data_IF_689661680232
#
_entry.id   IF_689661680232
#
_cell.length_a   1.000
_cell.length_b   1.000
_cell.length_c   1.000
_cell.angle_alpha   90.00
_cell.angle_beta   90.00
_cell.angle_gamma   90.00
#
_symmetry.space_group_name_H-M   'P 1'
#
loop_
_entity.id
_entity.type
_entity.pdbx_description
1 polymer ?
#
# COMPACT_ATOMS: atom_id res chain seq x y z
N UNK A 1 9.86 59.22 -29.67
CA UNK A 1 9.15 58.71 -29.08
C UNK A 1 8.36 57.56 -29.23
N UNK A 2 8.87 57.29 -30.69
CA UNK A 2 8.36 55.11 -30.49
C UNK A 2 9.54 54.64 -29.69
N UNK A 3 10.54 54.93 -29.60
CA UNK A 3 11.31 53.92 -28.50
C UNK A 3 11.30 53.46 -27.23
N UNK A 4 10.63 54.70 -26.64
CA UNK A 4 9.97 54.96 -25.10
C UNK A 4 8.75 53.58 -24.88
N UNK A 5 7.72 53.94 -26.22
CA UNK A 5 7.00 53.08 -26.16
C UNK A 5 7.26 51.45 -26.52
N UNK A 6 8.20 51.16 -26.83
CA UNK A 6 8.77 49.54 -27.09
C UNK A 6 9.40 49.52 -25.73
N UNK A 7 10.07 50.38 -24.50
CA UNK A 7 10.28 49.57 -23.61
C UNK A 7 9.24 49.60 -22.57
N UNK A 8 8.00 50.28 -22.78
CA UNK A 8 6.87 49.71 -21.79
C UNK A 8 6.34 48.76 -22.49
N UNK A 9 5.71 48.21 -23.47
CA UNK A 9 5.67 47.54 -24.47
C UNK A 9 6.32 45.52 -23.84
N UNK A 10 7.56 45.85 -23.96
CA UNK A 10 8.25 45.00 -23.49
C UNK A 10 8.82 44.76 -21.93
N UNK A 11 8.52 45.54 -21.17
CA UNK A 11 8.56 45.61 -19.68
C UNK A 11 7.15 45.02 -19.10
N UNK A 12 6.11 45.07 -19.96
CA UNK A 12 4.49 44.60 -19.45
C UNK A 12 4.87 42.84 -20.07
N UNK A 13 4.99 42.86 -21.30
CA UNK A 13 5.16 41.69 -21.66
C UNK A 13 6.33 40.81 -21.08
N UNK A 14 7.22 41.08 -20.96
CA UNK A 14 8.45 40.09 -20.08
C UNK A 14 7.76 40.00 -18.46
N UNK A 15 7.09 40.99 -18.12
CA UNK A 15 6.62 40.80 -16.66
C UNK A 15 5.24 39.86 -16.70
N UNK A 16 4.05 39.47 -17.49
CA UNK A 16 3.42 38.78 -17.95
C UNK A 16 3.79 37.22 -17.97
N UNK A 17 4.49 37.63 -18.89
CA UNK A 17 5.12 35.99 -19.23
C UNK A 17 6.15 35.52 -18.05
N UNK A 18 6.54 36.17 -17.15
CA UNK A 18 7.34 36.05 -15.63
C UNK A 18 6.54 35.10 -14.88
N UNK A 19 5.15 36.16 -15.08
CA UNK A 19 3.88 35.51 -13.90
C UNK A 19 3.78 33.97 -14.43
N UNK A 20 3.28 34.40 -16.13
CA UNK A 20 2.52 32.76 -16.80
C UNK A 20 3.27 31.63 -16.28
N UNK A 21 4.48 31.50 -16.63
CA UNK A 21 5.60 30.85 -16.37
C UNK A 21 6.06 30.84 -14.80
N UNK A 22 5.95 31.30 -13.92
CA UNK A 22 5.80 31.12 -12.50
C UNK A 22 4.76 30.23 -11.90
N UNK A 23 3.66 30.59 -12.62
CA UNK A 23 2.46 30.01 -12.35
C UNK A 23 1.93 28.63 -12.60
N UNK A 24 2.72 28.62 -13.75
CA UNK A 24 2.47 27.56 -14.39
C UNK A 24 3.73 26.19 -13.70
N UNK A 25 5.07 27.09 -13.36
CA UNK A 25 5.56 26.06 -12.91
C UNK A 25 5.23 25.77 -11.24
N UNK A 26 4.54 26.43 -10.75
CA UNK A 26 4.15 26.26 -9.04
C UNK A 26 2.98 25.27 -9.61
N UNK A 27 1.74 25.85 -10.13
CA UNK A 27 0.70 24.77 -10.70
C UNK A 27 1.29 23.06 -10.98
N UNK A 28 2.59 23.11 -11.77
CA UNK A 28 2.91 21.77 -12.42
C UNK A 28 4.04 20.96 -11.04
N UNK A 29 4.30 21.64 -10.27
CA UNK A 29 5.10 21.20 -8.95
C UNK A 29 3.87 21.02 -7.62
N UNK A 30 2.80 21.86 -7.81
CA UNK A 30 1.58 21.21 -6.61
C UNK A 30 1.27 20.01 -7.12
N UNK A 31 0.85 19.59 -8.58
CA UNK A 31 -0.03 18.62 -9.29
C UNK A 31 1.19 17.13 -8.87
N UNK A 32 2.39 17.55 -8.81
CA UNK A 32 3.42 16.67 -8.80
C UNK A 32 3.31 15.84 -7.11
N UNK A 33 3.35 17.00 -6.57
CA UNK A 33 3.06 16.82 -5.20
C UNK A 33 2.25 15.76 -4.72
N UNK A 34 0.90 16.27 -5.28
CA UNK A 34 -0.19 15.65 -5.15
C UNK A 34 -0.54 14.04 -5.59
N UNK A 35 0.63 13.55 -6.53
CA UNK A 35 -0.13 12.59 -7.31
C UNK A 35 1.73 11.86 -6.18
N UNK A 36 2.23 12.56 -5.76
CA UNK A 36 3.42 11.41 -4.55
C UNK A 36 2.35 11.33 -3.54
N UNK A 37 1.86 12.28 -3.26
CA UNK A 37 1.24 11.62 -1.24
C UNK A 37 0.21 10.72 -1.63
N UNK A 38 -0.80 10.85 -2.76
CA UNK A 38 -1.62 9.74 -3.31
C UNK A 38 -0.93 8.48 -3.73
N UNK A 39 0.28 8.22 -4.37
CA UNK A 39 1.09 7.25 -4.14
C UNK A 39 1.60 6.91 -3.16
N UNK A 40 1.78 7.52 -1.98
CA UNK A 40 2.48 7.45 -0.52
C UNK A 40 1.31 6.59 0.40
N UNK A 41 0.27 7.18 0.13
CA UNK A 41 -1.30 6.57 0.95
C UNK A 41 -1.46 5.52 0.18
N UNK A 42 -1.59 5.06 -1.06
CA UNK A 42 -1.80 4.02 -1.50
C UNK A 42 -0.52 2.95 -0.99
N UNK A 43 0.47 3.27 -1.11
CA UNK A 43 1.72 2.13 -0.37
C UNK A 43 1.27 1.67 1.08
N UNK A 44 1.34 2.88 1.85
CA UNK A 44 1.25 3.01 2.89
C UNK A 44 -0.35 1.77 3.43
N UNK A 45 -1.27 1.98 2.75
CA UNK A 45 -2.48 1.41 2.69
C UNK A 45 -2.62 -0.12 2.49
N UNK A 46 -1.52 -0.53 1.91
CA UNK A 46 -1.14 -1.79 1.39
C UNK A 46 -0.23 -2.61 2.62
N UNK A 47 0.19 -1.66 3.06
CA UNK A 47 2.04 -1.90 4.05
C UNK A 47 0.79 -2.30 5.07
N UNK A 48 0.02 -1.51 5.84
CA UNK A 48 -0.67 -1.68 6.82
C UNK A 48 -1.82 -2.57 6.58
N UNK A 49 -2.55 -2.76 5.59
CA UNK A 49 -3.46 -3.90 5.99
C UNK A 49 -2.56 -5.08 5.71
N UNK A 50 -1.33 -5.74 5.25
CA UNK A 50 -0.61 -6.63 5.58
C UNK A 50 0.20 -6.95 6.40
N UNK A 51 0.18 -5.39 7.44
CA UNK A 51 0.55 -5.57 8.75
C UNK A 51 -0.02 -6.33 9.66
N UNK A 52 -1.80 -5.54 9.55
CA UNK A 52 -2.84 -6.07 10.63
C UNK A 52 -2.74 -7.64 9.97
N UNK A 53 -2.56 -7.97 8.67
CA UNK A 53 -2.87 -9.16 8.84
C UNK A 53 -1.83 -10.41 9.57
N UNK A 54 -0.54 -9.53 9.61
CA UNK A 54 0.08 -10.44 10.39
C UNK A 54 0.32 -10.35 11.65
N UNK A 55 -0.40 -9.40 12.19
CA UNK A 55 -1.14 -9.07 13.42
C UNK A 55 -1.82 -9.65 14.38
N UNK A 56 -3.23 -10.48 13.25
CA UNK A 56 -4.07 -11.23 13.48
C UNK A 56 -3.38 -12.32 13.52
N UNK A 57 -2.42 -13.07 12.42
CA UNK A 57 -1.85 -14.14 12.53
C UNK A 57 -1.20 -14.48 13.87
N UNK A 58 -0.44 -14.12 14.07
CA UNK A 58 0.44 -13.72 15.88
C UNK A 58 -0.72 -13.89 16.84
N UNK A 59 -1.75 -12.68 16.44
CA UNK A 59 -2.86 -13.01 17.86
C UNK A 59 -3.25 -14.47 18.18
N UNK A 60 -4.16 -15.38 17.05
CA UNK A 60 -4.03 -16.67 16.73
C UNK A 60 -3.09 -17.31 17.38
N UNK A 61 -1.98 -17.63 16.76
CA UNK A 61 -0.76 -17.93 17.14
C UNK A 61 -0.47 -17.87 18.88
N UNK A 62 -0.41 -17.01 19.51
CA UNK A 62 -0.23 -16.64 20.18
C UNK A 62 -1.90 -16.98 21.68
N UNK A 63 -2.62 -16.75 21.17
CA UNK A 63 -3.91 -17.59 21.81
C UNK A 63 -3.95 -19.26 21.82
N UNK A 64 -3.35 -19.86 20.71
CA UNK A 64 -3.17 -21.43 20.79
C UNK A 64 -2.05 -21.12 21.94
N UNK A 65 -0.66 -21.05 21.91
CA UNK A 65 0.34 -21.23 22.83
C UNK A 65 -0.02 -20.70 24.26
N UNK A 66 -1.06 -19.87 24.61
CA UNK A 66 -1.83 -19.47 25.81
C UNK A 66 -0.69 -18.37 26.63
N UNK A 67 -0.31 -17.24 25.48
CA UNK A 67 0.66 -16.45 25.41
C UNK A 67 -0.26 -14.70 25.78
N UNK A 68 0.10 -13.54 26.22
CA UNK A 68 -0.24 -13.02 26.72
C UNK A 68 -0.45 -12.08 25.23
N UNK A 69 -1.98 -11.54 25.08
CA UNK A 69 -2.33 -11.10 24.46
C UNK A 69 -2.67 -9.73 24.59
N UNK A 70 -2.98 -8.75 24.31
CA UNK A 70 -3.87 -7.23 24.11
C UNK A 70 -4.75 -7.86 23.09
N UNK A 71 -6.06 -8.12 23.52
CA UNK A 71 -7.15 -8.16 22.02
C UNK A 71 -8.07 -6.69 22.35
N UNK A 72 -7.03 -5.96 20.77
CA UNK A 72 -7.61 -4.96 19.91
C UNK A 72 -8.08 -6.03 18.98
N UNK A 73 -9.74 -5.67 18.57
CA UNK A 73 -10.19 -6.73 17.51
C UNK A 73 -9.29 -6.44 15.96
N UNK A 74 -8.99 -7.55 15.40
CA UNK A 74 -8.00 -7.71 14.39
C UNK A 74 -8.55 -7.32 12.83
N UNK A 75 -8.28 -6.55 12.78
CA UNK A 75 -9.13 -5.97 10.68
C UNK A 75 -9.10 -6.84 10.06
N UNK A 76 -8.61 -8.23 10.38
CA UNK A 76 -8.32 -8.85 9.36
C UNK A 76 -9.02 -9.21 7.70
N UNK A 77 -10.45 -9.21 8.48
CA UNK A 77 -11.55 -9.28 6.61
C UNK A 77 -11.19 -8.23 5.72
N UNK A 78 -11.19 -7.00 6.28
CA UNK A 78 -11.26 -5.63 5.88
C UNK A 78 -9.83 -5.07 4.99
N UNK A 79 -8.56 -5.95 5.51
CA UNK A 79 -7.06 -5.69 5.49
C UNK A 79 -7.33 -6.54 3.83
N UNK A 80 -7.84 -7.81 3.78
CA UNK A 80 -7.65 -8.69 2.99
C UNK A 80 -8.80 -8.58 1.99
N UNK A 81 -9.47 -7.50 1.92
CA UNK A 81 -10.73 -6.92 0.98
C UNK A 81 -9.70 -6.16 -0.01
N UNK A 82 -9.10 -5.39 1.25
CA UNK A 82 -8.10 -3.92 0.84
C UNK A 82 -7.04 -4.16 0.13
N UNK A 83 -6.23 -5.41 0.42
CA UNK A 83 -5.32 -5.84 -0.70
C UNK A 83 -5.62 -6.49 -2.07
N UNK A 84 -6.99 -7.16 -2.29
CA UNK A 84 -7.77 -7.35 -3.20
C UNK A 84 -8.17 -6.43 -4.14
N UNK A 85 -8.90 -5.18 -3.23
CA UNK A 85 -8.96 -4.27 -4.38
C UNK A 85 -8.09 -3.52 -5.10
N UNK A 86 -6.67 -3.22 -4.24
CA UNK A 86 -5.63 -2.50 -4.99
C UNK A 86 -4.89 -3.43 -5.57
N UNK A 87 -5.41 -4.89 -5.79
CA UNK A 87 -4.75 -5.99 -6.29
C UNK A 87 -5.42 -5.47 -8.01
N UNK A 88 -6.91 -4.79 -8.13
CA UNK A 88 -7.77 -5.08 -9.50
C UNK A 88 -7.16 -3.64 -9.61
N UNK A 89 -7.24 -1.85 -8.75
CA UNK A 89 -6.79 -0.86 -9.09
C UNK A 89 -5.63 -0.19 -8.88
N UNK A 90 -4.52 -0.93 -8.27
CA UNK A 90 -3.35 -0.40 -8.02
C UNK A 90 -1.98 -0.03 -9.38
N UNK A 91 -2.46 -1.23 -10.20
CA UNK A 91 -1.91 -1.04 -11.13
C UNK A 91 -1.94 0.72 -12.07
N UNK A 92 -2.83 1.10 -11.89
CA UNK A 92 -3.11 2.53 -12.20
C UNK A 92 -1.65 3.97 -11.51
N UNK A 93 -1.53 3.25 -10.27
CA UNK A 93 -0.81 4.07 -9.55
C UNK A 93 0.32 4.03 -9.28
N UNK A 94 0.60 2.61 -8.57
CA UNK A 94 1.49 1.71 -7.95
C UNK A 94 2.49 1.56 -9.34
N UNK A 95 4.24 1.91 -8.90
CA UNK A 95 5.21 0.84 -9.50
C UNK A 95 4.80 -0.33 -10.24
N UNK A 96 5.60 -1.08 -11.11
CA UNK A 96 5.56 -2.50 -11.81
C UNK A 96 6.00 -2.91 -10.48
N UNK A 97 7.08 -3.28 -10.07
CA UNK A 97 7.94 -3.76 -9.33
C UNK A 97 6.63 -3.97 -7.66
N UNK A 98 6.19 -3.14 -7.32
CA UNK A 98 5.33 -2.94 -6.18
C UNK A 98 4.38 -3.61 -6.36
N UNK A 99 3.87 -3.80 -7.38
CA UNK A 99 2.17 -4.24 -7.93
C UNK A 99 2.45 -5.80 -8.10
N UNK A 100 4.00 -5.80 -8.41
CA UNK A 100 3.83 -7.72 -8.89
C UNK A 100 4.20 -8.15 -7.85
N UNK A 101 4.54 -7.40 -6.71
CA UNK A 101 4.77 -8.45 -5.47
C UNK A 101 3.35 -7.95 -4.63
N UNK A 102 2.38 -7.43 -5.11
CA UNK A 102 1.09 -7.11 -4.51
C UNK A 102 0.04 -8.62 -5.10
N UNK A 103 0.32 -8.55 -6.36
CA UNK A 103 -0.49 -9.70 -6.82
C UNK A 103 0.19 -11.06 -6.45
N UNK A 104 1.37 -10.94 -5.82
CA UNK A 104 1.93 -12.44 -5.25
C UNK A 104 1.48 -12.76 -3.98
N UNK A 105 1.39 -11.46 -3.31
CA UNK A 105 0.80 -11.16 -1.76
C UNK A 105 -0.19 -12.03 -2.44
N UNK A 106 -2.01 -11.40 -3.01
CA UNK A 106 -2.88 -11.59 -3.07
C UNK A 106 -2.71 -13.09 -3.03
N UNK A 107 -2.14 -13.67 -4.24
CA UNK A 107 -2.09 -15.11 -4.66
C UNK A 107 -1.65 -16.19 -3.80
N UNK A 108 -1.17 -15.61 -2.97
CA UNK A 108 -0.38 -16.58 -1.76
C UNK A 108 -1.38 -16.53 -0.94
N UNK A 109 -1.85 -15.77 0.11
CA UNK A 109 -3.31 -15.45 0.46
C UNK A 109 -4.46 -15.72 0.45
N UNK A 110 -4.55 -16.06 -1.19
CA UNK A 110 -5.94 -16.57 -2.02
C UNK A 110 -5.57 -18.28 -1.68
N UNK A 111 -4.38 -18.29 -1.86
CA UNK A 111 -4.31 -19.79 -1.83
C UNK A 111 -4.30 -20.83 -0.45
N UNK A 112 -3.99 -19.68 0.49
CA UNK A 112 -3.74 -20.30 1.66
C UNK A 112 -4.95 -19.82 2.52
N UNK A 113 -5.95 -18.85 2.02
CA UNK A 113 -7.57 -18.83 2.65
C UNK A 113 -8.20 -20.53 1.63
N UNK A 114 -7.80 -20.53 0.44
CA UNK A 114 -8.54 -21.84 0.20
C UNK A 114 -7.86 -23.05 0.52
N UNK A 115 -7.26 -23.37 1.01
CA UNK A 115 -6.19 -24.61 1.94
C UNK A 115 -7.00 -24.69 3.21
N UNK A 116 -6.55 -23.79 4.05
CA UNK A 116 -7.74 -23.54 5.55
C UNK A 116 -8.90 -23.85 5.05
N UNK A 117 -10.10 -23.41 4.45
CA UNK A 117 -11.07 -23.46 3.91
C UNK A 117 -11.47 -25.56 4.01
N UNK A 118 -10.68 -25.98 2.89
CA UNK A 118 -10.42 -27.27 2.39
C UNK A 118 -9.88 -27.89 4.39
N UNK A 119 -8.70 -27.62 4.75
CA UNK A 119 -8.72 -28.31 6.15
C UNK A 119 -9.74 -27.94 7.11
N UNK A 120 -10.75 -27.12 6.99
CA UNK A 120 -11.53 -27.02 8.35
C UNK A 120 -12.50 -27.55 7.95
N UNK A 121 -12.70 -27.60 6.51
CA UNK A 121 -13.94 -29.20 6.24
C UNK A 121 -13.71 -30.48 6.28
N UNK A 122 -12.32 -30.75 6.83
CA UNK A 122 -11.96 -32.03 6.99
C UNK A 122 -11.88 -32.25 8.47
N UNK A 123 -11.76 -30.73 9.47
CA UNK A 123 -11.70 -31.40 10.46
C UNK A 123 -13.26 -30.79 11.56
N UNK A 124 -14.34 -30.82 10.23
CA UNK A 124 -15.16 -30.09 11.07
C UNK A 124 -15.60 -30.77 12.25
N UNK A 125 -15.65 -32.01 12.56
CA UNK A 125 -16.07 -32.80 13.39
C UNK A 125 -15.18 -32.38 14.75
N UNK A 126 -13.90 -32.38 14.45
CA UNK A 126 -12.56 -32.68 15.65
C UNK A 126 -12.54 -31.14 16.09
N UNK A 127 -12.83 -30.98 17.38
CA UNK A 127 -12.96 -29.78 18.48
C UNK A 127 -11.45 -29.40 18.36
N UNK A 128 -10.33 -30.11 18.21
CA UNK A 128 -8.87 -30.55 18.54
C UNK A 128 -8.25 -30.68 17.39
N UNK A 129 -8.70 -29.54 16.58
CA UNK A 129 -7.84 -29.53 15.06
C UNK A 129 -7.05 -27.76 15.14
N UNK A 130 -6.13 -28.32 15.07
CA UNK A 130 -5.04 -27.15 14.73
C UNK A 130 -5.00 -26.36 13.46
N UNK A 131 -5.97 -26.50 12.71
CA UNK A 131 -6.18 -25.92 11.21
C UNK A 131 -6.05 -24.30 11.29
N UNK A 132 -6.90 -23.70 12.13
CA UNK A 132 -6.96 -22.48 12.53
C UNK A 132 -5.23 -21.82 12.59
N UNK A 133 -4.53 -22.95 13.45
CA UNK A 133 -3.43 -22.52 14.05
C UNK A 133 -2.25 -22.20 12.76
N UNK A 134 -2.38 -23.24 12.26
CA UNK A 134 -1.61 -23.52 10.83
C UNK A 134 -1.73 -22.67 10.00
N UNK A 135 -2.89 -22.40 9.65
CA UNK A 135 -3.55 -21.43 8.88
C UNK A 135 -2.85 -19.82 9.37
N UNK A 136 -2.91 -19.44 10.73
CA UNK A 136 -2.29 -18.28 10.70
C UNK A 136 -0.75 -18.31 10.81
N UNK A 137 -0.40 -18.96 11.15
CA UNK A 137 0.96 -19.37 11.08
C UNK A 137 1.69 -19.18 9.41
N UNK A 138 1.17 -19.97 8.62
CA UNK A 138 1.40 -19.39 7.29
C UNK A 138 1.20 -18.56 6.82
N UNK A 139 -0.03 -17.41 6.79
CA UNK A 139 -0.25 -16.42 6.40
C UNK A 139 0.70 -15.52 7.05
N UNK A 140 1.17 -15.69 8.61
CA UNK A 140 2.41 -14.64 8.74
C UNK A 140 3.82 -14.93 8.12
N UNK A 141 3.55 -16.33 7.63
CA UNK A 141 5.66 -16.49 6.98
C UNK A 141 5.24 -15.94 5.26
N UNK A 142 3.68 -15.45 5.15
CA UNK A 142 3.67 -14.94 3.44
C UNK A 142 3.73 -13.55 3.85
N UNK A 143 3.48 -13.00 5.18
CA UNK A 143 3.66 -11.73 5.51
C UNK A 143 5.10 -11.35 5.95
N UNK A 144 5.63 -12.08 6.01
CA UNK A 144 6.79 -11.62 6.73
C UNK A 144 7.73 -11.77 5.48
N UNK A 145 7.89 -12.66 4.62
CA UNK A 145 8.42 -12.39 3.41
C UNK A 145 8.15 -11.42 2.64
N UNK A 146 7.10 -10.96 2.74
CA UNK A 146 6.43 -9.95 1.45
C UNK A 146 6.76 -8.23 2.23
N UNK A 147 6.56 -8.48 3.19
CA UNK A 147 6.20 -7.00 3.76
C UNK A 147 7.32 -6.35 3.48
N UNK A 148 8.84 -6.46 3.97
CA UNK A 148 10.10 -5.98 4.16
C UNK A 148 10.06 -5.49 2.05
N UNK A 149 9.62 -6.22 1.42
CA UNK A 149 9.98 -6.12 -0.43
C UNK A 149 9.05 -5.49 -0.64
N UNK A 150 7.62 -4.57 -0.27
CA UNK A 150 7.09 -4.10 -0.06
C UNK A 150 7.14 -2.73 -0.25
N UNK A 151 7.79 -2.94 1.08
CA UNK A 151 8.72 -1.59 2.00
C UNK A 151 9.47 -0.87 0.83
N UNK A 152 10.49 -1.73 0.39
CA UNK A 152 11.81 -1.73 0.01
C UNK A 152 11.17 -0.75 -1.66
N UNK A 153 10.51 -1.67 -2.51
CA UNK A 153 9.69 -1.18 -3.59
C UNK A 153 9.38 -0.16 -3.21
N UNK A 154 8.58 0.17 -2.42
CA UNK A 154 7.87 1.28 -2.06
C UNK A 154 8.85 2.61 -1.49
N UNK A 155 10.05 2.70 -1.26
CA UNK A 155 11.09 3.39 -1.06
C UNK A 155 11.60 3.52 -2.06
N UNK A 156 12.02 2.75 -3.06
CA UNK A 156 12.26 3.07 -4.03
C UNK A 156 11.81 3.78 -4.97
N UNK A 157 10.52 4.15 -5.30
CA UNK A 157 9.32 4.84 -5.76
C UNK A 157 9.08 5.90 -5.90
N UNK A 158 9.29 6.57 -3.84
CA UNK A 158 8.95 7.35 -3.71
C UNK A 158 10.46 8.69 -3.60
N UNK A 159 10.19 9.78 -3.47
CA UNK A 159 11.14 11.01 -3.99
C UNK A 159 12.12 10.79 -2.16
N UNK A 160 13.11 10.75 -2.21
CA UNK A 160 13.87 10.96 -0.78
C UNK A 160 13.47 12.07 -0.38
N UNK A 161 13.37 12.08 1.05
CA UNK A 161 12.84 13.49 1.75
C UNK A 161 14.21 14.09 2.10
N UNK A 162 14.26 14.87 1.59
CA UNK A 162 15.23 15.86 2.11
C UNK A 162 15.19 16.86 3.11
#
# INVERSE_FOLDING_TARGET
MYTELIKYVVLIVTSFLGAAFGAHFTLSRSKKEKIWDEKRELYSRVIIALEDISYWAEQVRSEHCCEYTSRPDSNFDESMRDIQKLTVSGRLVMNDEFYKLLESVNSSLRTENFNAHEAAQQSFDNPHSDHLFRHAVRIRDIAEEHLPKLIEAARQDLPKRT
#
